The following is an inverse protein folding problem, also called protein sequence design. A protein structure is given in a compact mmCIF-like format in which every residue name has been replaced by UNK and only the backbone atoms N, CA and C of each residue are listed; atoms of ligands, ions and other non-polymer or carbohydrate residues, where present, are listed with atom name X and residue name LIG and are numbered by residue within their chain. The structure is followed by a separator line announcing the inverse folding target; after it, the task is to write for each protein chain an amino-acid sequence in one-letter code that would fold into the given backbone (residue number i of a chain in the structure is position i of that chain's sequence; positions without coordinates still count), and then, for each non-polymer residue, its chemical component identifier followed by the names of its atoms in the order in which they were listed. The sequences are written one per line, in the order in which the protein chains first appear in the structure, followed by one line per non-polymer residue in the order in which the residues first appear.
data_IF_844205417450
#
_entry.id   IF_844205417450
#
_cell.length_a   1.000
_cell.length_b   1.000
_cell.length_c   1.000
_cell.angle_alpha   90.00
_cell.angle_beta   90.00
_cell.angle_gamma   90.00
#
_symmetry.space_group_name_H-M   'P 1'
#
loop_
_entity.id
_entity.type
_entity.pdbx_description
1 polymer ?
#
# COMPACT_ATOMS: atom_id res chain seq x y z
N UNK A 1 22.04 1.48 11.14
CA UNK A 1 21.54 2.01 9.78
C UNK A 1 20.21 2.23 10.08
N UNK A 2 19.75 3.10 9.77
CA UNK A 2 18.21 3.93 9.89
C UNK A 2 17.16 2.84 9.70
N UNK A 3 15.83 2.44 10.41
CA UNK A 3 14.97 1.79 10.40
C UNK A 3 14.45 2.56 9.20
N UNK A 4 14.05 1.77 7.84
CA UNK A 4 13.16 2.25 6.91
C UNK A 4 11.70 1.54 6.57
N UNK A 5 10.49 2.06 6.12
CA UNK A 5 9.77 0.87 5.74
C UNK A 5 9.03 1.65 4.92
N UNK A 6 8.75 1.13 3.45
CA UNK A 6 8.05 1.44 2.22
C UNK A 6 6.28 1.48 2.92
N UNK A 7 6.03 2.48 2.43
CA UNK A 7 4.56 2.68 2.69
C UNK A 7 3.82 3.24 1.62
N UNK A 8 4.71 3.50 0.16
CA UNK A 8 3.31 3.77 -1.02
C UNK A 8 4.08 2.88 -2.41
N UNK A 9 3.45 1.39 -2.29
CA UNK A 9 4.39 0.66 -3.13
C UNK A 9 3.10 0.18 -4.20
N UNK A 10 3.59 -0.38 -5.35
CA UNK A 10 2.64 -0.95 -6.63
C UNK A 10 2.91 -2.34 -6.83
N UNK A 11 2.43 -3.19 -6.61
CA UNK A 11 2.62 -4.30 -7.18
C UNK A 11 2.05 -4.59 -8.96
N UNK A 12 1.87 -5.55 -9.95
CA UNK A 12 1.60 -5.78 -10.96
C UNK A 12 -0.16 -5.81 -11.01
N UNK A 13 -1.02 -6.00 -9.69
CA UNK A 13 -2.30 -5.71 -9.69
C UNK A 13 -2.18 -3.73 -9.97
N UNK A 14 -1.68 -2.92 -10.16
CA UNK A 14 -1.59 -1.30 -10.46
C UNK A 14 -1.07 -2.18 -12.38
N UNK A 15 -1.82 -1.54 -12.62
CA UNK A 15 -2.20 -2.18 -14.18
C UNK A 15 -0.78 -0.48 -14.97
N UNK A 16 -0.14 -1.50 -15.49
CA UNK A 16 0.63 -0.04 -16.35
C UNK A 16 1.34 0.40 -15.61
N UNK A 17 2.04 0.10 -14.49
CA UNK A 17 2.65 1.36 -13.49
C UNK A 17 3.54 -0.14 -12.67
N UNK A 18 2.62 -0.93 -11.71
CA UNK A 18 3.46 -1.84 -11.05
C UNK A 18 3.83 -2.98 -12.11
N UNK A 19 5.50 -3.42 -11.59
CA UNK A 19 5.90 -4.68 -12.47
C UNK A 19 6.00 -5.54 -11.74
N UNK A 20 6.44 -5.88 -10.59
CA UNK A 20 6.79 -6.97 -9.69
C UNK A 20 4.95 -7.49 -8.96
N UNK A 21 5.03 -8.72 -8.27
CA UNK A 21 4.37 -9.56 -7.97
C UNK A 21 4.12 -9.44 -6.75
N UNK A 22 3.47 -9.54 -5.81
CA UNK A 22 3.63 -9.58 -4.36
C UNK A 22 4.41 -9.89 -3.20
N UNK A 23 5.05 -11.15 -4.23
CA UNK A 23 5.46 -11.96 -3.06
C UNK A 23 7.04 -11.73 -3.54
N UNK A 24 7.82 -10.92 -4.91
CA UNK A 24 8.51 -10.79 -5.19
C UNK A 24 9.25 -9.74 -4.33
N UNK A 25 8.17 -8.59 -4.56
CA UNK A 25 8.35 -7.52 -3.60
C UNK A 25 8.56 -7.70 -1.37
N UNK A 26 7.55 -9.00 -1.13
CA UNK A 26 8.07 -9.58 0.13
C UNK A 26 9.64 -9.64 0.85
N UNK A 27 10.10 -10.36 -0.53
CA UNK A 27 11.21 -11.48 -0.57
C UNK A 27 12.51 -10.05 -0.65
N UNK A 28 12.45 -9.09 -1.68
CA UNK A 28 12.80 -8.25 -1.87
C UNK A 28 13.21 -7.21 -0.29
N UNK A 29 12.15 -6.95 0.21
CA UNK A 29 12.22 -5.95 1.20
C UNK A 29 12.59 -6.99 2.50
N UNK A 30 12.56 -7.68 2.88
CA UNK A 30 13.16 -9.01 3.82
C UNK A 30 14.40 -8.74 3.29
N UNK A 31 14.95 -8.55 2.16
CA UNK A 31 16.35 -8.96 1.99
C UNK A 31 17.19 -7.50 2.33
N UNK A 32 16.58 -6.41 2.09
CA UNK A 32 16.65 -5.35 2.11
C UNK A 32 16.39 -4.47 3.59
N UNK A 33 16.28 -5.68 4.46
CA UNK A 33 15.83 -5.27 6.02
C UNK A 33 15.05 -4.48 6.38
N UNK A 34 13.93 -4.14 5.63
CA UNK A 34 13.15 -3.11 5.36
C UNK A 34 12.02 -3.70 6.91
N UNK A 35 12.05 -2.47 7.79
CA UNK A 35 11.13 -2.68 8.75
C UNK A 35 9.76 -2.67 8.52
N UNK A 36 8.77 -2.52 7.75
CA UNK A 36 7.66 -2.89 7.36
C UNK A 36 7.45 -2.60 5.70
N UNK A 37 6.42 -3.06 5.03
CA UNK A 37 5.95 -2.66 3.74
C UNK A 37 4.71 -2.75 3.72
N UNK A 38 4.10 -1.37 2.64
CA UNK A 38 2.90 -1.20 2.15
C UNK A 38 2.97 -1.45 0.87
N UNK A 39 1.17 -2.04 0.65
CA UNK A 39 0.78 -2.34 -0.79
C UNK A 39 -0.22 -1.52 -1.08
N UNK A 40 0.21 -0.33 -1.97
CA UNK A 40 -0.77 0.44 -2.08
C UNK A 40 -1.41 0.84 -3.83
N UNK A 41 -1.92 -0.37 -4.10
CA UNK A 41 -2.23 -0.34 -5.70
C UNK A 41 -3.27 0.66 -5.91
N UNK A 42 -3.52 0.74 -7.20
CA UNK A 42 -4.59 1.69 -7.88
C UNK A 42 -6.10 1.16 -7.90
N UNK A 43 -6.81 2.07 -6.76
CA UNK A 43 -7.85 2.11 -6.79
C UNK A 43 -8.68 0.33 -6.05
N UNK A 44 -7.79 -0.13 -5.53
CA UNK A 44 -8.08 -1.43 -5.20
C UNK A 44 -6.99 -2.08 -4.06
N UNK A 45 -7.32 -3.23 -3.41
CA UNK A 45 -6.45 -3.91 -2.10
C UNK A 45 -6.18 -5.58 -3.07
N UNK A 46 -5.98 -5.27 -4.02
CA UNK A 46 -5.68 -6.50 -5.02
C UNK A 46 -4.09 -7.19 -4.89
N UNK A 47 -3.62 -6.36 -4.87
CA UNK A 47 -1.99 -7.30 -3.99
C UNK A 47 -1.83 -7.38 -3.03
N UNK A 48 -2.38 -6.50 -2.14
CA UNK A 48 -2.16 -6.90 -0.38
C UNK A 48 -2.66 -8.31 -0.01
N UNK A 49 -3.93 -8.60 -0.58
CA UNK A 49 -4.67 -10.05 -0.07
C UNK A 49 -3.79 -10.88 -0.78
N UNK A 50 -3.33 -10.66 -1.45
CA UNK A 50 -2.57 -11.81 -2.70
C UNK A 50 -1.21 -12.23 -1.88
N UNK A 51 -0.65 -11.17 -1.80
CA UNK A 51 0.49 -11.00 -0.80
C UNK A 51 0.87 -11.20 0.59
N UNK A 52 -0.31 -11.90 0.95
CA UNK A 52 -0.42 -12.11 2.29
C UNK A 52 0.30 -13.39 3.62
N UNK A 53 0.22 -14.11 2.79
CA UNK A 53 1.21 -15.43 3.07
C UNK A 53 2.71 -15.04 2.36
N UNK A 54 2.92 -14.67 1.97
CA UNK A 54 4.72 -13.89 1.41
C UNK A 54 4.77 -13.14 2.53
N UNK A 55 4.22 -12.08 3.03
CA UNK A 55 4.49 -11.02 3.83
C UNK A 55 4.70 -11.94 4.91
N UNK A 56 3.58 -12.35 5.54
CA UNK A 56 3.79 -13.67 6.69
C UNK A 56 5.31 -14.49 6.84
N UNK A 57 6.01 -15.35 5.88
CA UNK A 57 6.76 -16.19 5.30
C UNK A 57 8.12 -14.94 5.72
N UNK A 58 8.05 -13.60 5.17
CA UNK A 58 9.06 -12.94 5.10
C UNK A 58 9.31 -12.49 6.41
N UNK A 59 8.62 -12.60 7.19
CA UNK A 59 8.52 -12.10 8.67
C UNK A 59 7.76 -10.53 8.73
N UNK A 60 7.53 -10.16 7.58
CA UNK A 60 6.77 -8.78 7.11
C UNK A 60 5.51 -8.31 8.00
N UNK A 61 5.54 -7.60 8.74
CA UNK A 61 4.14 -6.93 9.20
C UNK A 61 3.05 -5.91 7.78
N UNK A 62 2.30 -6.48 7.22
CA UNK A 62 2.23 -5.45 5.79
C UNK A 62 1.06 -4.28 6.66
N UNK A 63 1.42 -2.99 6.17
CA UNK A 63 0.66 -1.98 5.88
C UNK A 63 -0.44 -2.09 5.01
N UNK A 64 -1.84 -2.50 5.55
CA UNK A 64 -2.95 -2.30 4.27
C UNK A 64 -3.11 -0.80 3.80
N UNK A 65 -2.76 -1.10 2.43
CA UNK A 65 -3.44 0.62 1.63
C UNK A 65 -4.10 0.17 0.09
N UNK A 66 -4.35 1.70 0.30
CA UNK A 66 -4.75 1.65 -1.53
C UNK A 66 -5.12 2.97 -1.93
N UNK A 67 -4.13 3.38 -3.12
CA UNK A 67 -4.02 4.41 -3.59
C UNK A 67 -5.21 4.99 -4.41
N UNK A 68 -5.96 6.09 -4.34
CA UNK A 68 -7.08 6.35 -4.29
C UNK A 68 -7.18 7.70 -5.41
N UNK A 69 -7.38 7.59 -6.24
CA UNK A 69 -7.23 8.71 -7.36
C UNK A 69 -8.69 9.88 -7.15
N UNK A 70 -8.12 11.09 -6.32
CA UNK A 70 -9.19 11.69 -6.27
C UNK A 70 -9.82 12.56 -7.54
N UNK A 71 -10.94 13.15 -7.70
CA UNK A 71 -11.66 14.21 -8.57
C UNK A 71 -10.76 15.74 -8.27
N UNK A 72 -10.26 16.71 -8.90
CA UNK A 72 -9.81 18.16 -8.70
C UNK A 72 -10.79 18.46 -7.75
N UNK A 73 -10.51 19.32 -6.76
CA UNK A 73 -11.33 19.45 -5.85
C UNK A 73 -11.79 20.78 -6.34
N UNK A 74 -11.77 21.23 -7.55
CA UNK A 74 -13.03 22.27 -8.21
C UNK A 74 -14.01 21.86 -8.33
N UNK A 75 -13.84 20.36 -9.39
CA UNK A 75 -15.06 19.60 -9.01
C UNK A 75 -16.16 19.32 -8.07
N UNK A 76 -17.06 20.27 -8.40
CA UNK A 76 -18.51 19.38 -7.79
C UNK A 76 -18.26 17.80 -7.31
N UNK A 77 -18.11 17.22 -6.50
CA UNK A 77 -18.54 15.96 -6.65
C UNK A 77 -19.87 15.42 -6.40
N UNK A 78 -20.32 14.64 -7.16
CA UNK A 78 -21.95 14.57 -7.22
C UNK A 78 -21.80 13.27 -5.80
N UNK A 79 -20.81 12.94 -5.99
CA UNK A 79 -21.13 11.04 -5.21
C UNK A 79 -20.41 11.61 -3.87
N UNK A 80 -20.31 12.28 -3.54
CA UNK A 80 -19.37 12.60 -2.23
C UNK A 80 -18.79 12.16 -1.43
N UNK A 81 -17.50 11.84 -2.09
CA UNK A 81 -15.96 11.60 -1.44
C UNK A 81 -15.55 12.42 -0.06
N UNK A 82 -16.20 11.75 1.55
CA UNK A 82 -15.77 11.91 2.50
C UNK A 82 -14.69 11.74 2.88
N UNK A 83 -13.61 12.88 2.85
CA UNK A 83 -12.25 12.18 3.47
C UNK A 83 -12.59 12.47 4.69
N UNK A 84 -12.50 11.88 6.17
CA UNK A 84 -13.16 11.72 7.43
C UNK A 84 -11.77 12.86 7.79
N UNK A 85 -11.71 13.72 8.60
CA UNK A 85 -10.73 14.20 9.20
C UNK A 85 -9.87 13.33 10.14
N UNK A 86 -8.30 13.76 10.11
CA UNK A 86 -7.92 12.61 11.14
C UNK A 86 -7.94 12.52 12.22
N UNK A 87 -8.43 11.00 12.30
CA UNK A 87 -8.38 10.72 14.33
C UNK A 87 -7.41 11.36 15.05
N UNK A 88 -7.92 11.89 15.98
CA UNK A 88 -7.00 12.25 17.00
C UNK A 88 -6.63 11.27 17.56
N UNK A 89 -5.28 11.36 17.63
CA UNK A 89 -4.34 10.07 18.41
C UNK A 89 -4.81 10.09 19.94
N UNK A 90 -5.85 8.75 20.12
CA UNK A 90 -5.69 8.50 21.38
C UNK A 90 -4.62 8.21 21.98
N UNK A 91 -3.93 9.17 22.61
CA UNK A 91 -2.58 8.80 23.60
C UNK A 91 -3.27 7.56 25.08
#
# INVERSE_FOLDING_TARGET
MTAYAELHCHTNFSFLDGASAPDELAERAAELGLTGLAVTDHQGLYGVVRGQTAYEDAGLLPVLGIEVELRDAIVADPDRVVVPARRAVRR
#
